data_IF_790413003325
#
_entry.id   IF_790413003325
#
_cell.length_a   1.000
_cell.length_b   1.000
_cell.length_c   1.000
_cell.angle_alpha   90.00
_cell.angle_beta   90.00
_cell.angle_gamma   90.00
#
_symmetry.space_group_name_H-M   'P 1'
#
loop_
_entity.id
_entity.type
_entity.pdbx_description
1 polymer ?
#
# COMPACT_ATOMS: atom_id res chain seq x y z
N UNK A 1 -60.20 18.10 -24.00
CA UNK A 1 -60.96 16.97 -23.64
C UNK A 1 -61.89 16.56 -24.58
N UNK A 2 -61.38 15.53 -25.75
CA UNK A 2 -62.85 15.27 -26.48
C UNK A 2 -62.20 14.27 -27.24
N UNK A 3 -63.02 12.88 -26.68
CA UNK A 3 -63.15 11.60 -26.96
C UNK A 3 -64.71 11.61 -27.56
N UNK A 4 -64.42 10.92 -28.68
CA UNK A 4 -65.79 10.84 -30.30
C UNK A 4 -64.71 9.36 -30.88
N UNK A 5 -65.57 7.90 -30.40
CA UNK A 5 -66.68 7.89 -30.67
C UNK A 5 -66.89 7.54 -32.47
N UNK A 6 -67.06 6.51 -33.15
CA UNK A 6 -67.69 5.49 -33.18
C UNK A 6 -67.00 4.60 -34.77
N UNK A 7 -67.02 3.36 -34.22
CA UNK A 7 -66.82 2.49 -35.24
C UNK A 7 -67.40 2.17 -36.30
N UNK A 8 -67.04 1.88 -37.57
CA UNK A 8 -68.23 1.15 -38.32
C UNK A 8 -67.31 0.60 -39.43
N UNK A 9 -67.77 -0.87 -39.52
CA UNK A 9 -67.42 -1.89 -40.17
C UNK A 9 -67.43 -2.08 -41.78
N UNK A 10 -66.88 -3.02 -41.99
CA UNK A 10 -66.73 -3.18 -43.70
C UNK A 10 -65.74 -4.15 -44.32
N UNK A 11 -65.70 -5.27 -44.19
CA UNK A 11 -64.68 -6.60 -44.84
C UNK A 11 -65.44 -6.57 -46.28
N UNK A 12 -64.38 -6.67 -47.38
CA UNK A 12 -64.38 -8.12 -48.08
C UNK A 12 -63.55 -7.90 -49.21
N UNK A 13 -62.81 -9.06 -49.67
CA UNK A 13 -62.71 -9.25 -51.49
C UNK A 13 -61.15 -9.06 -51.42
N UNK A 14 -60.12 -9.65 -51.76
CA UNK A 14 -59.56 -10.45 -52.04
C UNK A 14 -58.83 -10.52 -54.21
N UNK A 15 -58.03 -10.72 -53.91
CA UNK A 15 -57.15 -11.66 -55.11
C UNK A 15 -57.08 -11.38 -56.39
N UNK A 16 -55.93 -11.99 -57.01
CA UNK A 16 -55.13 -11.70 -58.31
C UNK A 16 -54.80 -11.05 -58.70
N UNK A 17 -53.46 -10.71 -59.36
CA UNK A 17 -52.79 -11.70 -60.62
C UNK A 17 -52.59 -11.40 -61.32
N UNK A 18 -51.01 -10.95 -62.11
CA UNK A 18 -50.55 -11.41 -62.71
C UNK A 18 -49.25 -11.14 -63.48
N UNK A 19 -48.28 -12.20 -63.56
CA UNK A 19 -46.64 -11.63 -64.36
C UNK A 19 -47.37 -11.60 -65.83
N UNK A 20 -46.28 -9.73 -66.05
CA UNK A 20 -46.19 -9.85 -67.20
C UNK A 20 -44.45 -9.65 -67.73
N UNK A 21 -43.10 -10.53 -67.83
CA UNK A 21 -42.25 -9.97 -68.19
C UNK A 21 -41.93 -9.53 -69.65
N UNK A 22 -41.06 -8.88 -70.20
CA UNK A 22 -40.20 -8.76 -71.44
C UNK A 22 -39.15 -7.10 -72.02
N UNK A 23 -37.96 -7.45 -71.45
CA UNK A 23 -36.73 -7.29 -72.23
C UNK A 23 -36.62 -6.46 -72.97
N UNK A 24 -35.50 -5.68 -73.27
CA UNK A 24 -34.53 -5.56 -73.88
C UNK A 24 -33.70 -4.00 -73.60
N UNK A 25 -32.64 -4.03 -73.66
CA UNK A 25 -31.33 -4.37 -74.12
C UNK A 25 -29.87 -3.50 -74.01
N UNK A 26 -28.73 -3.39 -73.20
CA UNK A 26 -27.81 -2.87 -73.30
C UNK A 26 -27.66 -1.41 -72.80
N UNK A 27 -26.69 -1.37 -71.90
CA UNK A 27 -26.14 -0.56 -71.22
C UNK A 27 -24.85 -1.33 -70.63
N UNK A 28 -24.18 -1.80 -71.12
CA UNK A 28 -23.25 -2.86 -70.99
C UNK A 28 -21.75 -1.84 -70.62
N UNK A 29 -21.26 -0.63 -69.66
CA UNK A 29 -20.28 0.06 -69.49
C UNK A 29 -20.19 0.47 -67.86
N UNK A 30 -20.64 -0.20 -66.88
CA UNK A 30 -20.53 -0.17 -65.57
C UNK A 30 -20.43 -1.11 -64.67
N UNK A 31 -20.70 -2.20 -64.83
CA UNK A 31 -20.17 -3.37 -63.74
C UNK A 31 -19.08 -4.62 -64.25
N UNK A 32 -17.77 -3.73 -64.76
CA UNK A 32 -16.69 -4.74 -64.40
C UNK A 32 -15.65 -4.20 -63.35
N UNK A 33 -15.83 -3.58 -62.69
CA UNK A 33 -15.23 -3.25 -61.22
C UNK A 33 -16.09 -3.44 -59.86
N UNK A 34 -16.09 -4.37 -59.48
CA UNK A 34 -16.56 -5.52 -58.66
C UNK A 34 -16.56 -6.57 -58.02
N UNK A 35 -15.97 -7.17 -58.82
CA UNK A 35 -15.92 -8.76 -59.22
C UNK A 35 -14.47 -9.71 -59.30
N UNK A 36 -13.29 -9.26 -58.76
CA UNK A 36 -12.39 -9.69 -59.01
C UNK A 36 -11.33 -8.95 -57.89
N UNK A 37 -11.88 -8.78 -56.44
CA UNK A 37 -10.87 -8.73 -54.95
C UNK A 37 -11.28 -9.68 -54.82
N UNK A 38 -11.56 -11.05 -54.86
CA UNK A 38 -11.59 -12.01 -53.77
C UNK A 38 -10.82 -12.99 -53.63
N UNK A 39 -10.00 -12.53 -54.00
CA UNK A 39 -8.24 -13.68 -53.76
C UNK A 39 -7.29 -13.19 -53.00
N UNK A 40 -7.32 -11.76 -52.27
CA UNK A 40 -6.59 -11.61 -51.34
C UNK A 40 -6.81 -11.52 -50.10
N UNK A 41 -7.83 -11.97 -49.66
CA UNK A 41 -8.52 -12.01 -48.08
C UNK A 41 -8.90 -13.91 -47.28
N UNK A 42 -8.07 -14.79 -47.80
CA UNK A 42 -8.78 -15.67 -46.88
C UNK A 42 -7.23 -16.93 -46.89
N UNK A 43 -6.14 -15.78 -46.34
CA UNK A 43 -5.19 -16.72 -45.74
C UNK A 43 -4.45 -16.10 -44.40
N UNK A 44 -6.06 -15.62 -43.71
CA UNK A 44 -5.81 -15.62 -42.17
C UNK A 44 -6.61 -16.39 -41.23
N UNK A 45 -6.61 -17.53 -41.34
CA UNK A 45 -7.04 -18.43 -40.18
C UNK A 45 -6.75 -19.80 -40.37
N UNK A 46 -5.65 -20.38 -40.19
CA UNK A 46 -5.53 -21.53 -39.59
C UNK A 46 -4.79 -21.98 -38.28
N UNK A 47 -4.65 -22.39 -37.35
CA UNK A 47 -3.33 -22.32 -36.76
C UNK A 47 -2.50 -23.75 -36.99
N UNK A 48 -1.87 -24.12 -37.45
CA UNK A 48 -1.20 -25.16 -38.02
C UNK A 48 -0.81 -25.66 -36.97
N UNK A 49 -1.53 -26.27 -35.97
CA UNK A 49 -1.20 -26.92 -35.14
C UNK A 49 -1.12 -28.39 -35.46
N UNK A 50 -0.10 -28.60 -36.29
CA UNK A 50 -0.25 -29.88 -37.17
C UNK A 50 1.26 -30.63 -36.07
N UNK A 51 0.83 -31.62 -35.00
CA UNK A 51 1.38 -32.30 -34.35
C UNK A 51 2.86 -32.87 -35.18
N UNK A 52 3.49 -32.58 -35.32
CA UNK A 52 4.83 -32.23 -36.19
C UNK A 52 5.68 -32.84 -35.08
N UNK A 53 6.33 -33.80 -34.50
CA UNK A 53 7.31 -33.96 -33.25
C UNK A 53 8.60 -32.76 -33.78
N UNK A 54 8.51 -31.84 -32.68
CA UNK A 54 9.31 -30.61 -32.49
C UNK A 54 11.00 -31.38 -33.10
N UNK A 55 11.60 -30.92 -34.12
CA UNK A 55 12.64 -31.54 -34.37
C UNK A 55 13.90 -30.65 -33.32
N UNK A 56 14.97 -31.56 -33.17
CA UNK A 56 16.07 -31.28 -32.21
C UNK A 56 16.42 -29.40 -33.05
N UNK A 57 16.20 -28.54 -32.41
CA UNK A 57 16.80 -27.40 -32.85
C UNK A 57 18.44 -26.99 -32.44
N UNK A 58 18.67 -26.72 -33.87
CA UNK A 58 20.39 -26.17 -33.31
C UNK A 58 20.35 -25.29 -32.45
N UNK A 59 21.27 -24.75 -31.34
CA UNK A 59 21.45 -23.68 -30.75
C UNK A 59 21.18 -22.45 -31.12
N UNK A 60 22.28 -22.47 -32.22
CA UNK A 60 22.21 -21.10 -33.14
C UNK A 60 21.16 -20.82 -34.44
N UNK A 61 20.29 -21.96 -34.45
CA UNK A 61 19.39 -21.47 -35.36
C UNK A 61 18.09 -20.23 -35.54
N UNK A 62 17.68 -19.56 -36.27
CA UNK A 62 17.06 -18.65 -35.73
C UNK A 62 15.85 -18.75 -35.09
N UNK A 63 15.28 -20.07 -34.63
CA UNK A 63 13.90 -20.60 -34.43
C UNK A 63 14.40 -20.59 -32.60
N UNK A 64 15.57 -21.46 -32.33
CA UNK A 64 16.57 -21.35 -31.03
C UNK A 64 16.44 -20.17 -30.34
N UNK A 65 17.05 -18.48 -31.69
CA UNK A 65 17.04 -17.59 -31.06
C UNK A 65 15.96 -16.55 -30.55
N UNK A 66 14.96 -17.30 -31.09
CA UNK A 66 13.53 -16.60 -31.23
C UNK A 66 12.67 -17.07 -29.69
N UNK A 67 13.16 -18.52 -29.54
CA UNK A 67 12.75 -19.40 -28.30
C UNK A 67 13.47 -18.50 -27.03
N UNK A 68 14.89 -18.16 -27.40
CA UNK A 68 15.29 -17.77 -26.18
C UNK A 68 14.88 -15.96 -26.26
N UNK A 69 14.61 -15.35 -27.00
CA UNK A 69 13.81 -14.30 -27.26
C UNK A 69 13.07 -13.98 -25.86
N UNK A 70 11.80 -15.26 -26.44
CA UNK A 70 10.71 -15.55 -25.64
C UNK A 70 10.99 -15.67 -24.12
N UNK A 71 11.83 -16.61 -23.71
CA UNK A 71 11.79 -17.04 -22.68
C UNK A 71 12.70 -15.98 -21.66
N UNK A 72 13.37 -15.03 -22.40
CA UNK A 72 13.90 -14.14 -21.86
C UNK A 72 12.99 -13.17 -21.42
N UNK A 73 12.19 -12.79 -22.47
CA UNK A 73 10.56 -11.78 -21.75
C UNK A 73 10.10 -12.15 -20.84
N UNK A 74 9.46 -13.94 -20.84
CA UNK A 74 8.54 -13.97 -19.64
C UNK A 74 9.37 -14.43 -18.31
N UNK A 75 10.87 -14.83 -18.52
CA UNK A 75 11.76 -14.23 -17.02
C UNK A 75 12.12 -13.19 -16.60
N UNK A 76 11.75 -11.40 -17.45
CA UNK A 76 11.96 -10.55 -17.22
C UNK A 76 10.38 -10.14 -16.70
N UNK A 77 9.28 -10.50 -17.12
CA UNK A 77 7.78 -9.99 -16.87
C UNK A 77 7.98 -11.09 -15.29
N UNK A 78 8.19 -12.38 -15.52
CA UNK A 78 8.13 -12.98 -14.08
C UNK A 78 8.90 -12.14 -12.99
N UNK A 79 9.61 -11.92 -13.05
CA UNK A 79 10.58 -11.20 -12.29
C UNK A 79 10.55 -10.01 -11.72
N UNK A 80 9.93 -8.61 -12.42
CA UNK A 80 8.73 -7.90 -12.16
C UNK A 80 7.30 -8.14 -11.31
N UNK A 81 7.20 -9.04 -11.72
CA UNK A 81 5.89 -10.07 -11.06
C UNK A 81 5.96 -9.96 -9.36
N UNK A 82 7.60 -10.93 -9.01
CA UNK A 82 8.07 -11.33 -8.08
C UNK A 82 8.62 -10.25 -7.47
N UNK A 83 8.92 -8.96 -8.06
CA UNK A 83 9.80 -8.24 -6.96
C UNK A 83 8.88 -6.79 -6.46
N UNK A 84 7.44 -7.30 -7.08
CA UNK A 84 6.22 -6.49 -6.75
C UNK A 84 5.52 -6.92 -5.96
N UNK A 85 6.00 -8.54 -5.61
CA UNK A 85 4.97 -8.79 -4.86
C UNK A 85 5.54 -9.26 -3.80
N UNK A 86 7.00 -9.24 -3.79
CA UNK A 86 8.07 -8.99 -2.37
C UNK A 86 7.92 -8.10 -1.78
N UNK A 87 7.70 -6.42 -2.22
CA UNK A 87 7.42 -5.49 -1.43
C UNK A 87 6.06 -5.75 -0.92
N UNK A 88 5.38 -6.20 -1.55
CA UNK A 88 3.70 -5.92 -0.68
C UNK A 88 3.85 -7.15 0.09
N UNK A 89 4.61 -8.54 0.08
CA UNK A 89 4.61 -9.06 1.41
C UNK A 89 5.80 -8.28 2.36
N UNK A 90 6.66 -7.56 2.38
CA UNK A 90 7.23 -6.89 3.12
C UNK A 90 6.32 -5.79 3.74
N UNK A 91 5.57 -5.08 3.15
CA UNK A 91 5.01 -4.34 3.63
C UNK A 91 3.71 -4.94 4.42
N UNK A 92 3.19 -6.13 4.35
CA UNK A 92 2.18 -6.52 4.79
C UNK A 92 2.91 -7.38 6.51
N UNK A 93 4.38 -7.82 6.44
CA UNK A 93 4.51 -8.23 7.25
C UNK A 93 5.39 -7.13 8.51
N UNK A 94 5.53 -6.02 7.62
CA UNK A 94 5.95 -4.61 8.41
C UNK A 94 4.35 -4.35 9.32
N UNK A 95 3.25 -4.56 8.58
CA UNK A 95 1.83 -3.99 8.90
C UNK A 95 1.53 -4.89 10.12
N UNK A 96 1.65 -6.17 9.86
CA UNK A 96 1.43 -7.29 10.90
C UNK A 96 2.11 -7.21 11.95
N UNK A 97 3.50 -6.77 12.09
CA UNK A 97 4.52 -6.47 13.41
C UNK A 97 3.91 -5.38 14.02
N UNK A 98 3.14 -4.40 13.37
CA UNK A 98 2.79 -3.14 13.93
C UNK A 98 1.43 -3.34 14.87
N UNK A 99 0.69 -4.06 14.10
CA UNK A 99 -0.67 -4.58 14.74
C UNK A 99 -0.06 -5.33 16.08
N UNK A 100 0.81 -6.61 15.53
CA UNK A 100 0.65 -7.41 16.85
C UNK A 100 1.17 -6.92 18.21
N UNK A 101 1.63 -5.75 18.13
CA UNK A 101 2.32 -4.96 19.05
C UNK A 101 1.97 -3.47 19.76
N UNK A 102 0.70 -3.57 19.14
CA UNK A 102 -0.54 -2.60 19.70
C UNK A 102 -1.70 -2.84 20.58
N UNK A 103 -1.95 -2.14 21.33
CA UNK A 103 -2.71 -2.67 22.15
C UNK A 103 -4.78 -2.59 21.82
N UNK A 104 -5.59 -3.66 21.85
CA UNK A 104 -5.98 -3.74 21.26
C UNK A 104 -7.54 -2.87 21.83
N UNK A 105 -7.23 -2.58 23.41
CA UNK A 105 -8.58 -1.34 24.15
C UNK A 105 -8.24 -0.26 23.12
N UNK A 106 -7.30 -0.01 22.66
CA UNK A 106 -7.03 1.65 22.62
C UNK A 106 -7.74 2.74 21.47
N UNK A 107 -8.16 3.53 20.88
CA UNK A 107 -8.80 4.26 20.24
C UNK A 107 -7.99 4.90 19.18
N UNK A 108 -6.68 5.69 19.50
CA UNK A 108 -5.79 6.08 19.10
C UNK A 108 -4.46 6.03 19.78
N UNK A 109 -3.18 6.53 19.34
CA UNK A 109 -2.21 6.74 19.48
C UNK A 109 -1.42 8.15 19.47
N UNK A 110 -0.70 8.28 20.45
CA UNK A 110 0.12 9.86 20.87
C UNK A 110 1.07 9.82 19.40
N UNK A 111 1.87 10.80 19.47
CA UNK A 111 2.72 10.92 18.43
C UNK A 111 4.16 10.16 19.08
N UNK A 112 4.22 10.35 20.55
CA UNK A 112 5.06 9.91 21.46
C UNK A 112 5.39 8.21 21.50
N UNK A 113 4.03 8.01 22.17
CA UNK A 113 3.84 7.02 21.72
C UNK A 113 4.19 5.92 20.60
N UNK A 114 3.82 6.81 18.99
CA UNK A 114 4.13 6.23 17.66
C UNK A 114 5.71 6.23 17.84
N UNK A 115 6.62 6.88 18.07
CA UNK A 115 8.26 6.80 18.47
C UNK A 115 8.13 5.86 18.76
N UNK A 116 7.70 5.63 20.33
CA UNK A 116 8.36 3.94 21.08
C UNK A 116 7.96 3.01 20.73
N UNK A 117 7.10 2.91 19.29
CA UNK A 117 6.93 1.87 19.20
C UNK A 117 7.83 1.43 17.67
N UNK A 118 8.29 2.81 17.03
CA UNK A 118 8.86 2.78 15.84
C UNK A 118 10.70 2.37 16.80
N UNK A 119 10.93 2.40 17.70
CA UNK A 119 11.93 1.82 19.05
C UNK A 119 12.07 0.36 18.75
N UNK A 120 10.96 0.22 19.22
CA UNK A 120 10.58 -1.66 19.57
C UNK A 120 11.19 -2.45 18.36
N UNK A 121 10.27 -1.40 17.12
CA UNK A 121 10.46 -2.44 16.14
C UNK A 121 12.23 -2.53 15.31
N UNK A 122 12.34 -1.11 15.35
CA UNK A 122 13.97 -1.23 15.03
C UNK A 122 14.99 -2.46 16.07
N UNK A 123 14.62 -2.57 17.17
CA UNK A 123 15.15 -3.65 18.28
C UNK A 123 14.71 -5.15 17.85
N UNK A 124 14.15 -5.29 16.84
CA UNK A 124 13.98 -6.41 16.65
C UNK A 124 14.61 -7.32 16.11
N UNK A 125 15.62 -7.29 15.93
CA UNK A 125 16.82 -7.94 15.32
C UNK A 125 17.69 -8.55 16.47
N UNK A 126 17.29 -7.85 17.55
CA UNK A 126 18.79 -7.48 18.87
C UNK A 126 18.76 -9.02 19.40
N UNK A 127 17.56 -9.97 19.26
CA UNK A 127 17.58 -11.20 19.74
C UNK A 127 18.19 -12.17 18.90
N UNK A 128 18.12 -11.87 17.59
CA UNK A 128 18.83 -12.56 16.32
C UNK A 128 20.69 -12.20 16.36
N UNK A 129 21.09 -10.98 16.68
CA UNK A 129 22.05 -10.71 16.51
C UNK A 129 23.02 -11.18 17.81
N UNK A 130 22.39 -11.17 18.70
CA UNK A 130 22.68 -11.93 20.37
C UNK A 130 22.74 -13.32 20.04
N UNK A 131 22.51 -13.96 19.54
CA UNK A 131 22.42 -15.34 18.95
C UNK A 131 23.62 -15.85 18.01
N UNK A 132 23.61 -14.77 17.05
CA UNK A 132 25.18 -14.80 16.29
C UNK A 132 25.79 -14.57 16.94
N UNK A 133 26.23 -13.68 17.65
CA UNK A 133 27.41 -13.56 18.44
C UNK A 133 27.69 -14.46 19.58
N UNK A 134 26.88 -14.95 20.06
CA UNK A 134 27.14 -16.09 21.16
C UNK A 134 27.76 -17.34 20.12
N UNK A 135 27.31 -17.54 19.01
CA UNK A 135 27.64 -18.86 18.02
C UNK A 135 29.14 -18.41 18.09
N UNK A 136 29.02 -17.17 17.30
CA UNK A 136 30.50 -16.76 16.77
C UNK A 136 31.60 -16.88 17.82
N UNK A 137 30.91 -16.11 19.13
CA UNK A 137 31.66 -16.78 20.23
C UNK A 137 32.38 -17.78 20.80
N UNK A 138 31.47 -18.79 20.84
CA UNK A 138 31.72 -20.13 21.01
C UNK A 138 32.63 -20.38 19.90
N UNK A 139 34.32 -20.25 20.35
CA UNK A 139 35.40 -20.60 19.86
C UNK A 139 35.64 -21.79 19.25
N UNK A 140 35.83 -21.74 17.95
CA UNK A 140 36.57 -23.15 17.00
C UNK A 140 37.81 -22.38 15.97
N UNK A 141 38.31 -23.48 15.30
CA UNK A 141 38.98 -22.95 13.98
C UNK A 141 38.40 -22.35 12.77
N UNK A 142 36.97 -22.05 12.82
CA UNK A 142 35.96 -21.94 11.76
C UNK A 142 35.54 -20.75 11.53
N UNK A 143 36.08 -20.18 10.51
CA UNK A 143 35.49 -18.77 9.96
C UNK A 143 33.63 -18.20 10.45
N UNK A 144 34.37 -17.08 10.94
CA UNK A 144 32.68 -16.38 11.54
C UNK A 144 31.81 -17.69 10.81
N UNK A 145 30.41 -17.49 11.48
CA UNK A 145 29.66 -18.34 10.59
C UNK A 145 28.35 -17.11 10.77
N UNK A 146 27.52 -17.30 9.29
CA UNK A 146 26.48 -16.15 9.56
C UNK A 146 26.43 -14.81 9.12
N UNK A 147 28.12 -14.37 8.77
CA UNK A 147 28.56 -12.95 7.86
C UNK A 147 27.64 -12.35 7.34
N UNK A 148 27.26 -13.33 6.01
CA UNK A 148 26.59 -12.75 5.24
C UNK A 148 24.61 -12.20 5.95
N UNK A 149 24.58 -13.01 6.53
CA UNK A 149 23.12 -12.61 7.47
C UNK A 149 23.37 -11.64 8.36
N UNK A 150 24.53 -11.64 9.46
CA UNK A 150 24.51 -10.65 9.85
C UNK A 150 24.87 -9.10 9.38
N UNK A 151 25.60 -8.99 8.19
CA UNK A 151 25.50 -7.89 7.32
C UNK A 151 24.57 -7.54 6.76
N UNK A 152 23.68 -8.42 6.26
CA UNK A 152 21.77 -8.15 5.71
C UNK A 152 21.01 -7.19 6.83
N UNK A 153 21.65 -8.15 8.26
CA UNK A 153 20.79 -7.13 9.43
C UNK A 153 21.17 -5.98 9.61
N UNK A 154 22.44 -5.84 9.78
CA UNK A 154 22.92 -4.48 9.73
C UNK A 154 22.99 -3.61 8.78
N UNK A 155 22.76 -3.74 7.37
CA UNK A 155 22.58 -3.00 6.22
C UNK A 155 21.04 -2.47 6.25
N UNK A 156 20.18 -3.30 6.80
CA UNK A 156 18.53 -3.07 7.14
C UNK A 156 18.26 -1.89 7.94
N UNK A 157 19.27 -2.65 9.54
CA UNK A 157 18.64 -1.78 10.69
C UNK A 157 19.87 -0.09 10.23
N UNK A 158 20.82 0.14 9.64
CA UNK A 158 21.10 1.26 9.27
C UNK A 158 20.62 2.39 8.54
N UNK A 159 19.64 1.35 7.01
CA UNK A 159 18.58 2.17 6.12
C UNK A 159 17.53 2.41 7.25
N UNK A 160 17.45 1.82 7.94
CA UNK A 160 15.67 2.17 8.70
C UNK A 160 16.18 2.85 10.03
N UNK A 161 17.36 2.77 10.82
CA UNK A 161 17.61 4.37 11.70
C UNK A 161 17.94 5.62 11.01
N UNK A 162 18.88 5.38 9.48
CA UNK A 162 19.02 6.92 8.80
C UNK A 162 17.67 7.35 8.50
N UNK A 163 16.65 6.53 7.94
CA UNK A 163 15.19 7.08 7.36
C UNK A 163 14.45 7.81 8.94
N UNK A 164 14.67 6.92 9.84
CA UNK A 164 13.77 7.39 11.05
C UNK A 164 14.32 8.99 11.57
N UNK A 165 15.51 9.02 11.69
CA UNK A 165 16.68 10.32 12.10
C UNK A 165 16.46 11.56 11.46
N UNK A 166 16.74 11.21 9.79
CA UNK A 166 16.31 12.30 8.73
C UNK A 166 14.85 12.59 7.94
N UNK A 167 14.44 11.72 7.36
CA UNK A 167 13.22 11.72 6.26
C UNK A 167 12.16 11.76 7.15
N UNK A 168 12.00 10.70 8.45
CA UNK A 168 10.75 10.34 8.71
C UNK A 168 11.06 8.73 8.66
N UNK A 169 10.66 7.75 9.41
CA UNK A 169 10.05 6.49 9.58
C UNK A 169 8.59 6.07 8.77
N UNK A 170 8.37 5.25 8.09
CA UNK A 170 7.17 4.96 7.22
C UNK A 170 6.43 4.05 7.90
N UNK A 171 5.22 4.55 8.76
CA UNK A 171 4.41 3.52 9.46
C UNK A 171 3.25 3.47 9.25
N UNK A 172 2.14 2.62 9.79
CA UNK A 172 0.17 2.85 9.43
C UNK A 172 -0.06 4.12 10.58
N UNK A 173 -0.76 5.31 10.15
CA UNK A 173 -1.32 6.00 10.96
C UNK A 173 -2.31 5.47 11.95
N UNK A 174 -1.28 5.32 13.21
CA UNK A 174 -2.16 5.11 14.49
C UNK A 174 -2.61 5.74 15.29
N UNK A 175 -2.16 7.64 14.59
CA UNK A 175 -2.52 8.57 15.38
C UNK A 175 -4.13 8.77 15.18
N UNK A 176 -4.96 8.54 13.92
CA UNK A 176 -5.70 8.66 13.33
C UNK A 176 -6.57 7.52 13.93
N UNK A 177 -7.35 7.58 14.64
CA UNK A 177 -8.52 6.27 15.14
C UNK A 177 -9.70 5.90 13.85
N UNK A 178 -9.53 6.33 12.02
CA UNK A 178 -9.76 5.94 11.39
C UNK A 178 -9.31 4.72 11.06
N UNK A 179 -8.56 5.15 10.50
CA UNK A 179 -7.19 4.64 10.49
C UNK A 179 -6.23 3.52 10.80
N UNK A 180 -6.38 3.15 12.49
CA UNK A 180 -6.24 2.50 13.43
C UNK A 180 -7.28 1.55 13.56
N UNK A 181 -8.72 1.69 13.29
CA UNK A 181 -9.45 1.06 13.39
C UNK A 181 -9.55 -0.24 12.05
N UNK A 182 -9.23 0.36 10.81
CA UNK A 182 -8.62 -0.41 9.61
C UNK A 182 -7.25 -1.42 9.73
N UNK A 183 -6.37 -1.11 10.39
CA UNK A 183 -5.40 -1.83 10.59
C UNK A 183 -6.19 -2.92 11.82
N UNK A 184 -6.42 -2.19 12.70
CA UNK A 184 -7.18 -3.36 13.59
C UNK A 184 -7.68 -4.87 12.85
N UNK A 185 -8.90 -4.57 12.15
CA UNK A 185 -9.83 -5.30 11.40
C UNK A 185 -8.80 -5.89 9.97
N UNK A 186 -7.83 -5.23 9.71
CA UNK A 186 -7.32 -5.80 8.85
C UNK A 186 -7.05 -7.62 9.34
N UNK A 187 -7.13 -8.59 8.21
CA UNK A 187 -6.95 -9.78 8.35
C UNK A 187 -5.65 -10.72 8.03
N UNK A 188 -4.78 -9.24 7.60
CA UNK A 188 -3.18 -9.55 7.22
C UNK A 188 -3.66 -10.17 5.27
N UNK A 189 -4.12 -10.50 4.74
CA UNK A 189 -4.65 -10.20 3.26
C UNK A 189 -4.02 -8.86 2.40
N UNK A 190 -2.89 -9.26 1.68
CA UNK A 190 -2.13 -8.44 0.93
C UNK A 190 -2.96 -7.39 -0.11
N UNK A 191 -4.11 -7.75 -0.07
CA UNK A 191 -5.04 -7.10 -1.42
C UNK A 191 -5.58 -5.90 -0.62
N UNK A 192 -5.20 -5.77 0.79
CA UNK A 192 -6.18 -4.65 1.39
C UNK A 192 -5.11 -4.23 2.09
N UNK A 193 -3.65 -3.80 1.68
CA UNK A 193 -3.13 -3.55 2.37
C UNK A 193 -3.02 -1.85 1.55
N UNK A 194 -3.25 -2.11 0.27
CA UNK A 194 -3.03 0.06 0.12
C UNK A 194 -4.28 0.63 0.55
N UNK A 195 -5.57 -0.03 1.41
CA UNK A 195 -6.02 0.57 1.85
C UNK A 195 -5.73 1.62 3.06
N UNK A 196 -4.81 0.82 3.79
CA UNK A 196 -4.06 1.58 5.04
C UNK A 196 -3.46 2.58 4.58
N UNK A 197 -3.62 3.84 5.47
CA UNK A 197 -2.90 4.66 5.62
C UNK A 197 -1.52 4.90 5.91
N UNK A 198 -0.35 5.18 5.45
CA UNK A 198 1.00 5.52 6.10
C UNK A 198 1.32 6.93 6.53
N UNK A 199 1.95 6.95 7.43
CA UNK A 199 2.36 8.21 8.16
C UNK A 199 3.45 8.07 8.33
N UNK A 200 4.58 9.26 8.14
CA UNK A 200 6.19 9.39 8.23
C UNK A 200 6.48 9.72 10.34
N UNK A 201 7.09 9.21 10.91
CA UNK A 201 7.62 9.59 11.98
C UNK A 201 9.12 9.67 12.33
N UNK A 202 9.26 10.83 12.61
CA UNK A 202 10.68 11.23 12.95
C UNK A 202 11.19 11.04 14.30
N UNK A 203 12.19 10.87 14.73
CA UNK A 203 12.81 10.94 15.91
C UNK A 203 12.37 12.28 17.00
N UNK A 204 12.77 13.42 16.27
CA UNK A 204 12.74 14.81 16.66
C UNK A 204 11.14 14.84 17.54
N UNK A 205 9.78 14.17 16.44
CA UNK A 205 8.40 13.92 17.14
C UNK A 205 8.41 13.45 18.57
N UNK A 206 9.70 12.86 19.18
CA UNK A 206 9.67 12.30 20.45
C UNK A 206 10.22 13.59 21.26
N UNK A 207 11.00 14.39 21.28
CA UNK A 207 11.83 15.42 21.56
C UNK A 207 11.24 16.80 21.86
N UNK A 208 10.14 17.02 20.66
CA UNK A 208 9.81 18.40 20.78
C UNK A 208 8.32 18.39 22.15
N UNK A 209 7.84 16.89 22.25
CA UNK A 209 7.18 17.02 23.31
C UNK A 209 7.21 16.86 24.54
N UNK A 210 8.80 16.20 25.08
CA UNK A 210 9.08 16.69 26.33
C UNK A 210 9.18 18.14 26.69
N UNK A 211 9.54 19.03 25.52
CA UNK A 211 9.76 20.49 25.95
C UNK A 211 8.43 21.09 26.19
N UNK A 212 6.63 20.64 26.01
CA UNK A 212 5.79 21.11 26.12
C UNK A 212 5.35 20.58 27.55
N UNK A 213 5.60 19.50 27.88
CA UNK A 213 5.33 18.83 29.11
C UNK A 213 5.51 19.29 30.02
N UNK A 214 7.03 19.91 29.92
CA UNK A 214 7.80 20.78 31.03
C UNK A 214 7.04 22.48 31.00
N UNK A 215 6.51 22.94 29.90
CA UNK A 215 5.53 24.25 30.32
C UNK A 215 4.62 23.96 31.33
N UNK A 216 3.82 23.13 31.41
CA UNK A 216 2.58 22.73 32.29
C UNK A 216 2.93 22.79 33.43
N UNK A 217 3.69 22.16 33.65
CA UNK A 217 4.27 21.54 34.83
C UNK A 217 4.91 22.66 35.84
N UNK A 218 5.37 23.74 35.10
CA UNK A 218 5.77 25.51 35.79
C UNK A 218 4.04 26.37 36.22
N UNK A 219 2.86 25.89 35.15
CA UNK A 219 1.69 26.73 35.66
C UNK A 219 1.64 26.01 37.16
N UNK A 220 1.21 24.93 37.28
CA UNK A 220 0.32 24.72 38.68
C UNK A 220 1.09 25.17 39.52
N UNK A 221 2.12 26.12 39.47
CA UNK A 221 2.78 26.14 40.99
C UNK A 221 3.07 27.62 41.49
N UNK A 222 2.42 28.44 39.97
CA UNK A 222 2.36 30.24 40.08
C UNK A 222 0.75 30.16 40.29
N UNK A 223 -0.09 29.40 40.79
CA UNK A 223 -1.58 29.72 40.83
C UNK A 223 -2.03 29.47 42.15
N UNK A 224 -1.35 29.53 43.55
CA UNK A 224 -1.69 29.23 45.15
C UNK A 224 -0.68 30.53 45.35
N UNK A 225 -1.01 31.76 45.38
CA UNK A 225 -0.77 32.92 45.96
C UNK A 225 -1.25 34.06 44.76
N UNK A 226 -2.72 34.91 45.51
CA UNK A 226 -3.10 35.67 46.41
C UNK A 226 -4.37 36.13 46.54
N UNK A 227 -4.93 36.20 47.78
CA UNK A 227 -6.01 36.31 48.18
C UNK A 227 -6.21 36.35 49.41
N UNK A 228 -6.01 37.49 50.12
CA UNK A 228 -6.41 37.76 51.59
C UNK A 228 -5.75 39.57 51.79
N UNK A 229 -6.85 40.55 51.32
CA UNK A 229 -7.79 41.53 51.70
C UNK A 229 -6.80 41.97 52.98
N UNK A 230 -6.78 43.65 52.72
CA UNK A 230 -6.22 44.35 53.97
C UNK A 230 -7.59 44.43 54.82
N UNK A 231 -7.13 45.24 56.06
CA UNK A 231 -8.01 46.04 57.04
C UNK A 231 -6.85 46.26 58.04
N UNK A 232 -6.98 47.73 57.75
CA UNK A 232 -5.84 48.34 59.13
C UNK A 232 -6.07 48.64 60.21
N UNK A 233 -5.02 49.09 61.15
CA UNK A 233 -4.95 50.18 61.84
C UNK A 233 -3.78 49.85 63.33
N UNK A 234 -3.10 50.94 63.49
CA UNK A 234 -2.50 51.39 64.49
C UNK A 234 -2.31 50.63 65.84
N UNK A 235 -1.42 50.18 66.73
CA UNK A 235 -1.38 50.41 67.98
C UNK A 235 -0.01 50.37 68.89
N UNK A 236 1.03 51.32 68.68
CA UNK A 236 2.00 51.70 69.95
C UNK A 236 2.88 50.18 70.03
N UNK A 237 4.30 50.72 70.00
CA UNK A 237 5.11 50.21 71.39
C UNK A 237 4.72 49.72 72.70
N UNK A 238 4.93 49.18 73.13
CA UNK A 238 5.57 49.28 74.79
C UNK A 238 6.86 48.12 75.06
N UNK A 239 8.36 48.53 75.16
CA UNK A 239 8.54 47.63 75.77
C UNK A 239 8.50 47.26 77.91
N UNK A 240 8.88 45.65 77.89
CA UNK A 240 8.63 45.58 79.15
C UNK A 240 9.46 44.12 79.14
N UNK A 241 10.68 44.17 79.30
CA UNK A 241 11.84 43.60 80.71
C UNK A 241 11.59 41.81 80.39
N UNK A 242 12.70 41.06 80.65
CA UNK A 242 13.39 40.01 81.41
C UNK A 242 12.24 39.21 82.32
N UNK A 243 12.31 37.79 81.93
CA UNK A 243 12.37 36.79 82.90
C UNK A 243 12.93 35.71 82.60
N UNK A 244 14.11 34.94 82.90
CA UNK A 244 14.62 34.01 83.36
C UNK A 244 13.77 32.65 84.25
N UNK A 245 13.99 31.45 83.22
CA UNK A 245 13.99 30.59 84.09
C UNK A 245 14.21 29.39 83.16
#
# INVERSE_FOLDING_TARGET
MRSRLLDYWGVRSQLLDYCGMRLRLLDYCGMRSRLLDYCGMRSRMWPKDAKQKKKAIHPNSRAALQLARKSFHEQRVERRYKEKASKLELLGDKLKWFQDNTDDTRVSYTKREACQLVEKYLDRFNEELEQIEMKNSMKGRSGSQHISRQQAIRMTLDKERNEYDTSGFEIPDIISGKNYKILREWTGELRYVQNIKMTKVVRSDNELLTRDDKKDSVKHKSEVQDGKHLLDEDTKMVEVEDIKC
#
